data_IF_865375427331
#
_entry.id   IF_865375427331
#
_cell.length_a   1.000
_cell.length_b   1.000
_cell.length_c   1.000
_cell.angle_alpha   90.00
_cell.angle_beta   90.00
_cell.angle_gamma   90.00
#
_symmetry.space_group_name_H-M   'P 1'
#
loop_
_entity.id
_entity.type
_entity.pdbx_description
1 polymer ?
#
# COMPACT_ATOMS: atom_id res chain seq x y z
N UNK A 1 20.18 -26.15 -63.57
CA UNK A 1 18.85 -25.44 -63.08
C UNK A 1 18.07 -25.70 -61.68
N UNK A 2 17.74 -27.03 -61.28
CA UNK A 2 17.09 -27.20 -60.30
C UNK A 2 17.91 -27.51 -58.76
N UNK A 3 19.51 -28.06 -59.05
CA UNK A 3 20.25 -27.67 -58.18
C UNK A 3 20.60 -26.71 -57.76
N UNK A 4 20.94 -25.53 -58.34
CA UNK A 4 21.61 -24.23 -58.16
C UNK A 4 20.08 -23.25 -57.38
N UNK A 5 18.81 -23.84 -57.41
CA UNK A 5 17.90 -23.18 -56.99
C UNK A 5 17.61 -23.41 -55.21
N UNK A 6 18.17 -25.18 -55.04
CA UNK A 6 17.66 -25.59 -53.84
C UNK A 6 19.09 -25.25 -52.73
N UNK A 7 20.18 -24.59 -53.29
CA UNK A 7 21.38 -24.84 -52.50
C UNK A 7 20.99 -22.99 -52.21
N UNK A 8 20.54 -21.94 -53.00
CA UNK A 8 20.04 -20.85 -52.73
C UNK A 8 19.10 -20.85 -51.59
N UNK A 9 17.95 -21.43 -51.70
CA UNK A 9 17.19 -21.79 -50.71
C UNK A 9 17.35 -21.96 -49.45
N UNK A 10 18.50 -22.87 -49.41
CA UNK A 10 19.33 -23.44 -47.95
C UNK A 10 20.10 -22.37 -47.16
N UNK A 11 20.72 -21.35 -48.27
CA UNK A 11 21.79 -20.48 -48.07
C UNK A 11 20.98 -19.32 -47.07
N UNK A 12 19.95 -19.19 -47.73
CA UNK A 12 19.08 -17.66 -47.20
C UNK A 12 18.12 -18.50 -45.53
N UNK A 13 17.93 -19.49 -46.10
CA UNK A 13 17.19 -20.17 -44.82
C UNK A 13 18.14 -20.07 -43.41
N UNK A 14 19.32 -20.48 -43.28
CA UNK A 14 20.45 -20.51 -42.71
C UNK A 14 20.82 -18.88 -42.21
N UNK A 15 20.75 -17.76 -42.78
CA UNK A 15 21.01 -16.36 -42.46
C UNK A 15 20.06 -16.01 -41.93
N UNK A 16 18.90 -16.29 -42.07
CA UNK A 16 17.61 -15.33 -41.32
C UNK A 16 17.37 -16.48 -39.75
N UNK A 17 17.81 -17.87 -39.33
CA UNK A 17 17.86 -18.29 -38.59
C UNK A 17 18.89 -17.65 -37.43
N UNK A 18 20.13 -17.27 -38.07
CA UNK A 18 21.09 -16.69 -37.72
C UNK A 18 20.96 -15.32 -36.93
N UNK A 19 20.05 -14.91 -37.85
CA UNK A 19 19.58 -13.51 -37.44
C UNK A 19 18.88 -13.22 -36.32
N UNK A 20 17.35 -14.14 -36.17
CA UNK A 20 16.69 -14.38 -35.58
C UNK A 20 17.28 -14.89 -34.40
N UNK A 21 18.26 -16.13 -34.29
CA UNK A 21 18.71 -15.82 -33.02
C UNK A 21 19.72 -14.89 -32.43
N UNK A 22 20.48 -14.33 -33.06
CA UNK A 22 21.21 -13.27 -32.60
C UNK A 22 19.97 -11.92 -31.96
N UNK A 23 18.91 -11.88 -32.09
CA UNK A 23 17.64 -10.85 -32.00
C UNK A 23 17.29 -11.22 -29.99
N UNK A 24 17.02 -12.35 -30.12
CA UNK A 24 16.85 -12.56 -28.82
C UNK A 24 17.25 -13.07 -27.88
N UNK A 25 18.52 -12.28 -27.89
CA UNK A 25 19.71 -12.08 -26.95
C UNK A 25 19.70 -10.63 -25.99
N UNK A 26 18.66 -9.69 -26.05
CA UNK A 26 18.73 -8.22 -26.04
C UNK A 26 17.57 -8.03 -25.44
N UNK A 27 16.53 -8.75 -24.83
CA UNK A 27 15.22 -8.44 -24.03
C UNK A 27 15.88 -9.09 -22.88
N UNK A 28 16.63 -8.56 -22.20
CA UNK A 28 17.51 -8.84 -20.69
C UNK A 28 16.91 -7.40 -20.38
N UNK A 29 15.28 -7.53 -19.46
CA UNK A 29 14.86 -7.00 -18.93
C UNK A 29 15.82 -6.60 -17.85
N UNK A 30 16.25 -5.82 -18.00
CA UNK A 30 17.19 -4.68 -16.98
C UNK A 30 16.15 -4.77 -15.43
N UNK A 31 16.55 -5.69 -15.12
CA UNK A 31 15.96 -5.80 -13.30
C UNK A 31 16.97 -4.59 -12.45
N UNK A 32 15.80 -3.93 -12.95
CA UNK A 32 16.13 -2.40 -12.13
C UNK A 32 16.20 -2.79 -10.84
N UNK A 33 17.49 -2.52 -10.66
CA UNK A 33 17.71 -3.40 -9.16
C UNK A 33 16.62 -2.89 -7.85
N UNK A 34 15.57 -3.47 -7.23
CA UNK A 34 14.61 -2.95 -6.50
C UNK A 34 15.28 -2.14 -5.48
N UNK A 35 15.32 -1.02 -5.52
CA UNK A 35 16.09 -0.15 -4.30
C UNK A 35 15.14 -0.29 -2.94
N UNK A 36 15.77 -0.81 -2.05
CA UNK A 36 14.52 -1.85 -0.54
C UNK A 36 14.44 -0.69 0.11
N UNK A 37 13.00 -1.09 -0.20
CA UNK A 37 12.26 0.54 0.51
C UNK A 37 12.39 1.50 1.79
N UNK A 38 13.31 2.40 1.76
CA UNK A 38 14.14 2.78 2.71
C UNK A 38 12.99 4.30 2.73
N UNK A 39 12.86 4.45 4.36
CA UNK A 39 12.38 5.73 4.56
C UNK A 39 12.77 6.94 4.75
N UNK A 40 14.38 7.03 4.84
CA UNK A 40 14.77 8.10 4.51
C UNK A 40 15.12 8.30 2.79
N UNK A 41 14.73 7.54 1.76
CA UNK A 41 14.60 7.63 0.65
C UNK A 41 13.30 8.72 -0.20
N UNK A 42 13.44 9.57 -0.75
CA UNK A 42 12.52 10.18 -1.69
C UNK A 42 11.57 9.07 -2.39
N UNK A 43 12.14 8.04 -3.28
CA UNK A 43 10.99 7.06 -3.61
C UNK A 43 10.68 6.29 -2.52
N UNK A 44 10.68 6.24 -1.36
CA UNK A 44 9.97 5.23 0.06
C UNK A 44 8.37 5.76 -0.80
N UNK A 45 7.70 4.25 -1.29
CA UNK A 45 6.63 3.72 -1.06
C UNK A 45 6.21 2.34 -0.89
N UNK A 46 6.31 1.65 0.41
CA UNK A 46 6.20 0.12 0.44
C UNK A 46 4.52 -0.24 -0.20
N UNK A 47 4.89 -1.11 -0.65
CA UNK A 47 3.71 -2.12 -1.15
C UNK A 47 3.57 -3.23 -0.09
N UNK A 48 3.61 -3.52 1.27
CA UNK A 48 3.71 -4.27 2.06
C UNK A 48 2.69 -5.19 2.08
N UNK A 49 2.85 -6.30 2.50
CA UNK A 49 2.11 -7.36 2.93
C UNK A 49 2.06 -7.50 4.61
N UNK A 50 0.75 -7.25 5.54
CA UNK A 50 0.69 -6.98 6.51
C UNK A 50 0.89 -8.81 6.98
N UNK A 51 1.80 -8.93 8.15
CA UNK A 51 1.86 -10.13 8.84
C UNK A 51 1.29 -11.08 8.08
N UNK A 52 2.55 -11.82 6.54
CA UNK A 52 2.13 -12.92 6.12
C UNK A 52 1.90 -13.78 6.80
N UNK A 53 3.15 -14.03 8.02
CA UNK A 53 2.66 -15.40 8.76
C UNK A 53 1.88 -15.73 10.11
N UNK A 54 0.59 -14.24 9.77
CA UNK A 54 -0.08 -14.46 11.07
C UNK A 54 -1.12 -15.69 10.98
N UNK A 55 -1.17 -16.11 12.02
CA UNK A 55 -2.12 -17.59 11.97
C UNK A 55 -1.39 -18.68 11.67
N UNK A 56 -0.46 -18.74 11.25
CA UNK A 56 0.32 -19.89 10.38
C UNK A 56 0.82 -21.15 11.07
N UNK A 57 0.09 -22.23 11.19
CA UNK A 57 0.84 -23.66 11.80
C UNK A 57 2.30 -23.77 11.11
N UNK A 58 2.91 -24.74 12.03
CA UNK A 58 4.49 -25.09 11.77
C UNK A 58 4.39 -25.32 10.25
N UNK A 59 3.64 -25.97 9.87
CA UNK A 59 4.03 -26.55 8.19
C UNK A 59 4.51 -25.47 6.85
N UNK A 60 3.77 -24.05 7.52
CA UNK A 60 4.07 -23.21 6.88
C UNK A 60 5.33 -22.56 6.88
N UNK A 61 5.63 -21.95 7.72
CA UNK A 61 7.09 -22.13 8.56
C UNK A 61 8.27 -22.07 7.45
N UNK A 62 7.50 -23.60 7.57
CA UNK A 62 8.92 -24.82 6.70
C UNK A 62 8.68 -24.36 5.02
N UNK A 63 7.68 -23.54 4.80
CA UNK A 63 7.63 -22.98 3.44
C UNK A 63 7.83 -21.64 2.94
N UNK A 64 8.81 -21.18 4.25
CA UNK A 64 9.30 -19.41 3.89
C UNK A 64 9.58 -19.45 2.39
N UNK A 65 10.59 -19.95 1.52
CA UNK A 65 10.80 -19.67 0.69
C UNK A 65 9.57 -19.63 -0.55
N UNK A 66 8.94 -20.28 -0.52
CA UNK A 66 7.51 -20.30 -1.42
C UNK A 66 6.55 -18.96 -0.89
N UNK A 67 7.13 -18.89 0.55
CA UNK A 67 6.27 -17.74 0.85
C UNK A 67 6.28 -16.35 0.43
N UNK A 68 8.07 -15.85 0.59
CA UNK A 68 8.68 -15.00 0.33
C UNK A 68 8.71 -14.82 -2.02
N UNK A 69 8.95 -16.05 -2.49
CA UNK A 69 9.11 -16.14 -3.64
C UNK A 69 7.19 -16.01 -4.17
N UNK A 70 6.70 -16.20 -3.20
CA UNK A 70 4.85 -15.66 -3.47
C UNK A 70 4.73 -13.87 -3.34
N UNK A 71 5.40 -13.54 -2.81
CA UNK A 71 4.98 -12.34 -2.40
C UNK A 71 5.77 -11.29 -3.41
N UNK A 72 6.84 -11.21 -4.04
CA UNK A 72 8.00 -10.82 -4.52
C UNK A 72 7.07 -11.13 -6.24
N UNK A 73 6.91 -12.20 -6.13
CA UNK A 73 5.82 -12.34 -7.56
C UNK A 73 4.62 -11.37 -7.60
N UNK A 74 3.88 -11.12 -6.46
CA UNK A 74 2.72 -10.56 -6.50
C UNK A 74 3.27 -9.19 -6.62
N UNK A 75 4.63 -8.69 -6.74
CA UNK A 75 4.76 -6.89 -6.50
C UNK A 75 4.62 -6.51 -5.66
N UNK A 76 4.74 -6.89 -4.35
CA UNK A 76 5.20 -6.98 -3.62
C UNK A 76 7.02 -6.11 -3.15
N UNK A 77 7.30 -4.77 -2.99
CA UNK A 77 8.45 -4.67 -2.73
C UNK A 77 8.74 -4.44 -1.11
N UNK A 78 7.95 -4.91 -0.58
CA UNK A 78 8.50 -5.07 1.11
C UNK A 78 7.52 -6.87 1.88
N UNK A 79 8.74 -7.20 2.24
CA UNK A 79 7.96 -8.47 3.66
C UNK A 79 7.88 -7.92 5.06
N UNK A 80 6.73 -8.14 5.23
CA UNK A 80 6.51 -7.98 6.74
C UNK A 80 5.50 -9.19 7.28
N UNK A 81 5.85 -9.60 8.55
CA UNK A 81 7.10 -9.48 9.43
C UNK A 81 8.18 -10.66 9.32
N UNK A 82 8.66 -11.00 9.18
CA UNK A 82 9.82 -11.79 8.61
C UNK A 82 11.02 -12.07 9.96
N UNK A 83 11.58 -12.99 9.82
CA UNK A 83 12.66 -13.37 11.19
C UNK A 83 14.17 -12.56 10.31
N UNK A 84 14.97 -12.98 11.40
CA UNK A 84 16.64 -12.43 10.86
C UNK A 84 16.78 -13.73 9.89
N UNK A 85 16.55 -14.85 9.87
CA UNK A 85 17.08 -15.94 9.01
C UNK A 85 16.36 -15.97 7.72
N UNK A 86 15.51 -15.10 7.43
CA UNK A 86 14.36 -15.12 6.12
C UNK A 86 15.51 -14.09 5.62
N UNK A 87 16.68 -12.78 6.04
CA UNK A 87 17.13 -12.26 5.38
C UNK A 87 17.60 -12.19 4.27
N UNK A 88 18.53 -13.24 3.98
CA UNK A 88 19.53 -13.70 2.79
C UNK A 88 18.36 -13.67 2.06
N UNK A 89 17.43 -14.34 1.83
CA UNK A 89 16.32 -14.56 0.54
C UNK A 89 15.51 -13.46 0.42
N UNK A 90 14.97 -12.35 1.31
CA UNK A 90 14.61 -10.96 0.93
C UNK A 90 15.68 -10.41 0.39
N UNK A 91 16.89 -10.41 0.29
CA UNK A 91 17.84 -9.80 -0.25
C UNK A 91 17.83 -10.02 -1.62
N UNK A 92 17.84 -11.66 -1.61
CA UNK A 92 17.94 -12.10 -3.00
C UNK A 92 16.55 -11.70 -3.86
N UNK A 93 15.66 -11.61 -3.06
CA UNK A 93 14.28 -11.61 -3.67
C UNK A 93 14.48 -9.60 -4.23
N UNK A 94 15.31 -9.02 -3.67
CA UNK A 94 14.47 -7.49 -3.54
C UNK A 94 13.62 -6.85 -2.66
N UNK A 95 13.51 -8.02 -1.41
CA UNK A 95 12.55 -6.95 -0.78
C UNK A 95 12.99 -6.68 0.32
N UNK A 96 12.50 -5.28 0.77
CA UNK A 96 12.69 -4.90 1.87
C UNK A 96 11.73 -5.31 3.28
N UNK A 97 12.57 -5.69 4.51
CA UNK A 97 12.20 -6.46 5.44
C UNK A 97 11.63 -5.72 6.91
N UNK A 98 10.62 -5.90 7.41
CA UNK A 98 10.27 -5.73 8.79
C UNK A 98 10.64 -6.60 9.38
N UNK A 99 11.33 -6.40 10.95
CA UNK A 99 11.51 -8.04 11.13
C UNK A 99 10.89 -7.74 12.32
N UNK A 100 10.23 -8.99 12.95
CA UNK A 100 10.08 -9.67 14.37
C UNK A 100 10.58 -10.05 15.02
N UNK A 101 10.83 -9.99 16.64
CA UNK A 101 12.03 -10.45 17.50
C UNK A 101 11.43 -11.88 17.43
N UNK A 102 13.03 -12.49 17.01
CA UNK A 102 13.07 -13.88 16.76
C UNK A 102 12.62 -15.34 18.06
N UNK A 103 11.95 -14.88 19.02
CA UNK A 103 11.96 -16.29 19.68
C UNK A 103 10.48 -16.39 20.66
N UNK A 104 9.40 -15.41 20.05
CA UNK A 104 8.16 -16.50 20.39
C UNK A 104 6.78 -15.72 19.33
N UNK A 105 7.81 -15.16 18.23
CA UNK A 105 6.43 -14.35 17.60
C UNK A 105 4.97 -15.09 16.68
N UNK A 106 5.65 -16.39 16.65
CA UNK A 106 4.96 -17.43 15.80
C UNK A 106 3.39 -18.17 16.45
N UNK A 107 3.60 -18.25 17.74
CA UNK A 107 2.93 -18.62 18.54
C UNK A 107 2.27 -17.81 19.41
N UNK A 108 1.15 -17.73 18.49
CA UNK A 108 -0.27 -17.34 19.61
C UNK A 108 -0.05 -15.81 20.52
N UNK A 109 -0.66 -14.69 19.99
CA UNK A 109 -1.59 -13.75 20.96
C UNK A 109 0.13 -13.04 21.22
N UNK A 110 1.14 -12.21 20.85
CA UNK A 110 2.11 -12.01 21.24
C UNK A 110 2.05 -11.20 22.54
N UNK A 111 2.55 -11.82 23.65
CA UNK A 111 2.37 -10.87 24.67
C UNK A 111 3.84 -10.10 24.55
N UNK A 112 4.61 -10.29 24.14
CA UNK A 112 5.74 -10.13 24.04
C UNK A 112 5.71 -8.29 23.13
N UNK A 113 5.03 -8.39 22.67
CA UNK A 113 4.79 -6.86 22.00
C UNK A 113 3.63 -5.92 22.61
N UNK A 114 2.66 -6.82 23.15
CA UNK A 114 1.55 -6.11 23.97
C UNK A 114 2.15 -5.51 25.66
N UNK A 115 3.17 -6.09 25.64
CA UNK A 115 3.73 -5.44 27.28
C UNK A 115 4.59 -4.74 27.48
N UNK A 116 4.62 -3.59 26.73
CA UNK A 116 5.49 -2.37 26.68
C UNK A 116 5.12 -1.46 27.56
N UNK A 117 4.15 -1.03 28.22
CA UNK A 117 3.79 -0.29 29.53
C UNK A 117 4.32 -0.73 29.93
N UNK A 118 4.74 -2.09 30.33
CA UNK A 118 4.83 -2.71 31.83
C UNK A 118 6.33 -3.05 32.24
N UNK A 119 7.53 -2.43 30.73
CA UNK A 119 8.70 -2.38 31.02
C UNK A 119 9.57 -1.13 31.76
N UNK A 120 10.63 -1.19 32.40
CA UNK A 120 11.43 -0.19 32.91
C UNK A 120 11.87 0.38 31.29
N UNK A 121 12.53 1.34 31.46
CA UNK A 121 13.23 2.27 30.43
C UNK A 121 14.24 1.63 30.24
N UNK A 122 14.96 0.93 31.16
CA UNK A 122 16.47 -0.18 30.60
C UNK A 122 15.65 -1.02 30.11
N UNK A 123 14.31 -1.87 30.48
CA UNK A 123 14.38 -3.11 29.62
C UNK A 123 13.93 -2.37 28.57
N UNK A 124 13.41 -1.70 27.88
CA UNK A 124 12.76 -1.52 26.71
C UNK A 124 13.90 -1.57 25.90
N UNK A 125 14.97 -0.80 26.42
CA UNK A 125 15.84 -0.39 25.39
C UNK A 125 17.14 -1.32 25.39
N UNK A 126 16.61 -2.55 26.16
CA UNK A 126 17.62 -3.67 26.03
C UNK A 126 16.77 -4.68 24.73
N UNK A 127 15.65 -4.72 24.87
CA UNK A 127 14.87 -5.30 24.29
C UNK A 127 14.70 -5.05 23.08
N UNK A 128 14.84 -3.29 22.44
CA UNK A 128 15.36 -2.92 21.04
C UNK A 128 16.15 -3.45 20.90
N UNK A 129 17.86 -2.56 21.48
CA UNK A 129 19.25 -3.48 21.05
C UNK A 129 19.10 -5.04 20.98
N UNK A 130 18.28 -6.16 21.79
CA UNK A 130 18.41 -7.48 21.40
C UNK A 130 18.09 -8.07 19.91
N UNK A 131 16.80 -7.12 19.89
CA UNK A 131 15.88 -7.42 18.24
C UNK A 131 16.81 -6.92 17.23
N UNK A 132 17.77 -5.59 17.22
CA UNK A 132 18.71 -5.08 16.51
C UNK A 132 19.54 -6.20 16.07
N UNK A 133 20.09 -6.45 17.40
CA UNK A 133 21.35 -7.60 17.36
C UNK A 133 21.26 -8.81 16.93
N UNK A 134 20.40 -9.15 16.94
CA UNK A 134 19.36 -10.33 16.63
C UNK A 134 19.68 -10.62 14.78
N UNK A 135 19.06 -9.37 14.71
CA UNK A 135 18.81 -8.88 12.77
C UNK A 135 20.52 -8.78 12.16
N UNK A 136 21.37 -8.50 12.70
CA UNK A 136 22.45 -8.18 12.29
C UNK A 136 22.00 -7.19 10.96
N UNK A 137 23.62 -7.03 10.10
CA UNK A 137 23.82 -5.90 9.34
C UNK A 137 23.18 -6.09 7.65
N UNK A 138 21.82 -6.57 7.49
CA UNK A 138 21.19 -6.67 6.42
C UNK A 138 21.23 -5.33 5.42
N UNK A 139 20.63 -5.27 4.01
CA UNK A 139 20.76 -4.24 3.30
C UNK A 139 19.38 -4.32 3.22
N UNK A 140 18.38 -5.13 3.19
CA UNK A 140 17.09 -5.81 3.13
C UNK A 140 16.37 -5.36 4.55
N UNK A 141 17.13 -4.85 5.44
CA UNK A 141 16.25 -4.32 6.63
C UNK A 141 15.74 -2.88 6.95
N UNK A 142 14.31 -2.87 6.32
CA UNK A 142 13.84 -1.60 6.78
C UNK A 142 13.21 -1.40 7.44
N UNK A 143 12.94 -2.20 8.58
CA UNK A 143 12.44 -1.36 9.83
C UNK A 143 12.44 -2.60 11.20
N UNK A 144 11.96 -2.35 12.11
CA UNK A 144 11.79 -3.52 13.36
C UNK A 144 10.23 -3.24 13.46
N UNK A 145 9.26 -4.22 13.23
CA UNK A 145 7.72 -4.12 14.31
C UNK A 145 7.58 -4.29 15.79
N UNK A 146 7.01 -3.10 16.17
CA UNK A 146 7.42 -2.57 17.86
C UNK A 146 5.81 -3.38 18.11
N UNK A 147 4.74 -2.59 17.73
CA UNK A 147 3.16 -2.74 17.83
C UNK A 147 2.08 -2.27 17.05
N UNK A 148 1.28 -3.13 17.06
CA UNK A 148 -0.42 -3.48 16.81
C UNK A 148 -0.86 -2.97 17.51
N UNK A 149 -2.03 -2.08 16.88
CA UNK A 149 -2.77 -1.43 17.54
C UNK A 149 -2.95 -1.33 18.93
N UNK A 150 -2.15 0.20 19.45
CA UNK A 150 -1.83 0.02 21.03
C UNK A 150 -2.67 1.71 20.89
N UNK A 151 -3.63 1.75 22.30
CA UNK A 151 -4.00 2.03 23.28
C UNK A 151 -2.78 3.26 23.75
N UNK A 152 -4.11 4.43 23.78
CA UNK A 152 -2.55 5.42 24.18
C UNK A 152 -1.84 5.65 25.55
N UNK A 153 -2.71 4.33 26.26
CA UNK A 153 -1.45 4.12 27.84
C UNK A 153 -0.06 3.44 27.03
N UNK A 154 -0.23 2.91 26.19
CA UNK A 154 1.08 2.63 25.85
C UNK A 154 1.67 3.41 24.86
N UNK A 155 1.79 4.98 24.91
CA UNK A 155 2.19 5.51 23.53
C UNK A 155 3.68 6.15 24.79
N UNK A 156 3.21 6.32 25.92
CA UNK A 156 4.68 6.34 26.88
C UNK A 156 6.02 5.90 26.33
N UNK A 157 5.64 4.44 26.24
CA UNK A 157 6.59 3.34 26.60
C UNK A 157 7.22 3.10 24.92
N UNK A 158 6.31 3.63 24.10
CA UNK A 158 6.48 3.31 22.73
C UNK A 158 7.66 4.03 22.22
N UNK A 159 7.12 5.68 22.76
CA UNK A 159 8.54 6.30 22.22
C UNK A 159 9.75 6.38 22.56
N UNK A 160 9.94 5.88 23.46
CA UNK A 160 10.99 5.26 24.26
C UNK A 160 11.78 4.09 23.37
N UNK A 161 10.61 3.39 22.83
CA UNK A 161 11.16 2.32 22.06
C UNK A 161 11.36 2.64 20.74
N UNK A 162 10.87 3.73 20.14
CA UNK A 162 10.98 4.07 18.74
C UNK A 162 12.39 4.84 18.79
N UNK A 163 12.53 6.05 20.25
CA UNK A 163 13.96 6.58 20.63
C UNK A 163 15.10 5.26 20.18
N UNK A 164 14.59 4.51 20.92
CA UNK A 164 15.95 3.32 21.18
C UNK A 164 16.08 2.38 19.44
N UNK A 165 15.51 2.57 18.70
CA UNK A 165 15.66 2.19 17.19
C UNK A 165 16.29 3.37 16.61
N UNK A 166 15.80 4.57 16.31
CA UNK A 166 16.43 5.89 15.83
C UNK A 166 17.96 5.88 16.05
N UNK A 167 18.34 5.29 17.85
CA UNK A 167 19.24 5.48 18.09
C UNK A 167 20.44 4.33 17.79
N UNK A 168 20.02 3.02 17.76
CA UNK A 168 20.71 2.27 17.81
C UNK A 168 20.76 1.52 15.88
N UNK A 169 19.64 1.70 15.55
CA UNK A 169 19.49 1.69 13.75
C UNK A 169 19.02 2.22 12.88
N UNK A 170 20.31 3.87 13.54
CA UNK A 170 19.66 5.08 12.14
C UNK A 170 18.77 4.81 11.08
N UNK A 171 17.90 5.65 10.36
CA UNK A 171 17.82 5.29 9.52
C UNK A 171 16.30 3.92 9.10
N UNK A 172 16.21 2.91 9.90
CA UNK A 172 15.52 1.88 10.03
C UNK A 172 14.04 2.60 10.74
N UNK A 173 13.11 2.18 10.25
CA UNK A 173 11.55 2.30 10.42
C UNK A 173 11.11 1.27 11.87
N UNK A 174 11.04 2.10 12.90
CA UNK A 174 10.01 1.61 14.22
C UNK A 174 8.61 1.84 13.71
N UNK A 175 8.13 0.37 13.39
CA UNK A 175 6.69 0.17 12.52
C UNK A 175 5.87 -0.37 14.17
N UNK A 176 4.88 1.00 13.78
CA UNK A 176 3.77 0.75 14.60
C UNK A 176 2.80 0.78 14.07
N UNK A 177 1.58 -0.18 13.40
CA UNK A 177 0.18 0.28 13.45
C UNK A 177 -1.07 0.81 14.24
N UNK A 178 -1.63 1.55 13.98
CA UNK A 178 -2.54 2.29 14.82
C UNK A 178 -4.16 1.63 14.68
N UNK A 179 -4.68 1.55 15.55
CA UNK A 179 -6.37 1.74 15.61
C UNK A 179 -7.20 2.40 14.78
N UNK A 180 -8.12 1.68 13.35
CA UNK A 180 -9.07 2.75 13.01
C UNK A 180 -10.27 3.84 13.68
N UNK A 181 -10.41 4.27 12.89
CA UNK A 181 -11.61 5.80 14.08
C UNK A 181 -12.60 4.68 14.58
N UNK A 182 -13.09 3.53 14.34
CA UNK A 182 -13.96 2.90 14.83
C UNK A 182 -13.94 2.19 15.58
N UNK A 183 -12.62 2.01 16.20
CA UNK A 183 -11.89 1.88 17.26
C UNK A 183 -12.51 2.81 18.89
N UNK A 184 -13.22 3.74 18.34
CA UNK A 184 -14.03 4.81 19.15
C UNK A 184 -15.72 4.25 19.97
N UNK A 185 -15.70 2.81 19.76
CA UNK A 185 -16.85 2.40 19.99
C UNK A 185 -17.17 2.09 21.44
N UNK A 186 -17.74 2.32 22.40
CA UNK A 186 -18.04 2.57 23.64
C UNK A 186 -16.88 3.35 24.36
N UNK A 187 -16.48 4.54 23.50
CA UNK A 187 -16.48 5.53 24.72
C UNK A 187 -17.10 6.05 25.50
N UNK A 188 -16.53 6.87 26.47
CA UNK A 188 -14.68 7.39 26.87
C UNK A 188 -14.73 6.22 27.18
N UNK A 189 -15.80 5.14 28.14
CA UNK A 189 -14.62 4.12 29.00
C UNK A 189 -14.42 2.79 28.43
N UNK A 190 -14.73 2.49 27.04
CA UNK A 190 -14.74 0.93 27.02
C UNK A 190 -14.21 1.65 25.62
N UNK A 191 -13.67 2.27 25.12
CA UNK A 191 -12.77 2.44 23.40
C UNK A 191 -11.70 1.89 24.21
N UNK A 192 -11.26 1.30 22.64
CA UNK A 192 -10.02 0.78 22.66
C UNK A 192 -8.54 1.87 22.38
N UNK A 193 -9.23 2.92 22.21
CA UNK A 193 -7.77 3.93 21.51
C UNK A 193 -7.32 4.75 23.04
N UNK A 194 -8.31 4.45 24.27
CA UNK A 194 -7.54 5.20 25.75
C UNK A 194 -8.26 7.11 25.50
N UNK A 195 -8.65 7.38 24.61
CA UNK A 195 -9.70 8.59 24.50
C UNK A 195 -11.10 8.61 23.83
N UNK A 196 -11.90 9.24 24.11
CA UNK A 196 -13.08 9.38 23.28
C UNK A 196 -12.93 9.93 22.03
N UNK A 197 -11.92 10.62 21.97
CA UNK A 197 -11.68 11.32 20.33
C UNK A 197 -10.33 10.85 19.29
N UNK A 198 -10.86 10.49 17.96
CA UNK A 198 -9.80 9.77 17.39
C UNK A 198 -8.83 10.65 16.57
N UNK A 199 -8.94 11.91 16.38
CA UNK A 199 -8.09 13.50 16.55
C UNK A 199 -6.95 13.45 17.66
N UNK A 200 -7.52 13.66 18.67
CA UNK A 200 -6.57 13.56 20.09
C UNK A 200 -5.77 12.02 19.75
N UNK A 201 -6.72 11.47 19.60
CA UNK A 201 -5.43 9.22 19.45
C UNK A 201 -4.49 9.98 18.70
N UNK A 202 -4.24 10.49 17.28
CA UNK A 202 -3.86 10.48 16.44
C UNK A 202 -2.60 11.60 16.88
N UNK A 203 -3.15 12.76 17.46
CA UNK A 203 -2.58 14.05 17.81
C UNK A 203 -1.23 13.49 18.94
N UNK A 204 -1.71 12.79 19.94
CA UNK A 204 -1.06 12.10 20.97
C UNK A 204 -0.15 11.33 20.20
N UNK A 205 -0.33 10.33 19.52
CA UNK A 205 0.70 9.60 18.79
C UNK A 205 1.70 10.33 18.58
N UNK A 206 1.71 10.88 17.69
CA UNK A 206 2.62 12.22 16.71
C UNK A 206 3.49 12.66 17.60
N UNK A 207 2.85 13.63 19.22
CA UNK A 207 3.36 14.07 20.02
C UNK A 207 4.59 13.22 20.97
N UNK A 208 3.30 11.89 21.61
CA UNK A 208 4.40 11.28 22.75
C UNK A 208 5.18 10.46 22.21
N UNK A 209 5.08 9.49 20.83
CA UNK A 209 5.49 8.23 20.26
C UNK A 209 6.67 9.05 19.29
N UNK A 210 6.35 9.73 18.74
CA UNK A 210 7.49 10.78 17.64
C UNK A 210 7.68 9.84 16.50
N UNK A 211 6.73 9.23 16.31
CA UNK A 211 6.88 7.94 14.95
C UNK A 211 7.75 8.73 14.03
N UNK A 212 8.22 7.90 12.94
CA UNK A 212 8.58 8.22 11.22
C UNK A 212 7.57 8.21 10.29
N UNK A 213 6.09 7.09 10.23
CA UNK A 213 5.49 7.38 9.93
C UNK A 213 4.44 7.38 10.55
N UNK A 214 2.99 7.91 9.84
CA UNK A 214 1.45 6.95 10.36
C UNK A 214 1.17 5.77 9.48
N UNK A 215 0.63 4.37 10.27
CA UNK A 215 0.19 3.49 9.46
C UNK A 215 -1.03 3.15 10.64
N UNK A 216 -2.45 2.91 10.29
CA UNK A 216 -3.21 2.59 10.51
C UNK A 216 -4.13 1.38 9.50
N UNK A 217 -4.92 0.74 10.13
CA UNK A 217 -5.92 0.05 9.72
C UNK A 217 -7.30 0.14 8.91
N UNK A 218 -7.71 0.10 8.10
CA UNK A 218 -9.65 0.34 8.01
C UNK A 218 -10.56 -0.48 6.86
N UNK A 219 -11.21 -1.19 7.55
CA UNK A 219 -11.50 -2.37 6.96
C UNK A 219 -13.09 -2.67 6.03
N UNK A 220 -14.04 -1.11 6.61
CA UNK A 220 -14.64 -0.84 6.32
C UNK A 220 -15.41 -0.82 4.86
N UNK A 221 -14.81 -1.10 4.31
CA UNK A 221 -15.16 -1.54 2.40
C UNK A 221 -15.14 -3.29 2.37
N UNK A 222 -15.20 -3.67 3.76
CA UNK A 222 -15.45 -5.16 3.64
C UNK A 222 -16.66 -5.64 4.39
N UNK A 223 -17.32 -4.43 5.27
CA UNK A 223 -19.04 -4.52 5.57
C UNK A 223 -20.10 -3.92 4.92
N UNK A 224 -19.50 -2.89 3.59
CA UNK A 224 -20.66 -2.69 3.04
C UNK A 224 -20.79 -2.99 1.39
N UNK A 225 -21.53 -3.34 0.48
CA UNK A 225 -21.80 -3.68 -0.50
C UNK A 225 -21.67 -2.36 -1.36
N UNK A 226 -21.06 -1.94 -2.29
CA UNK A 226 -20.99 -0.49 -3.10
C UNK A 226 -20.95 0.90 -2.13
N UNK A 227 -20.36 0.43 -0.75
CA UNK A 227 -20.57 1.60 0.35
C UNK A 227 -21.63 2.22 0.35
N UNK A 228 -22.47 1.09 0.27
CA UNK A 228 -24.39 1.86 0.64
C UNK A 228 -24.71 1.90 1.53
N UNK A 229 -23.86 1.64 2.99
CA UNK A 229 -23.71 1.58 4.11
C UNK A 229 -23.43 2.84 4.54
N UNK A 230 -24.00 3.92 4.73
CA UNK A 230 -23.49 5.16 4.83
C UNK A 230 -22.73 5.47 5.96
N UNK A 231 -22.84 5.14 7.46
CA UNK A 231 -21.96 4.55 8.28
C UNK A 231 -21.03 4.35 7.63
N UNK A 232 -20.37 2.70 7.63
CA UNK A 232 -19.87 1.70 7.22
C UNK A 232 -18.67 3.09 6.02
N UNK A 233 -19.44 3.72 4.93
CA UNK A 233 -18.26 4.47 4.17
C UNK A 233 -17.91 5.72 4.79
N UNK A 234 -19.22 6.44 5.61
CA UNK A 234 -18.44 7.54 6.29
C UNK A 234 -17.22 7.37 7.32
N UNK A 235 -17.12 6.47 8.31
CA UNK A 235 -16.04 5.88 8.38
C UNK A 235 -14.92 5.67 7.82
N UNK A 236 -14.89 5.03 6.54
CA UNK A 236 -13.87 4.91 5.62
C UNK A 236 -13.18 5.89 5.25
N UNK A 237 -13.95 6.78 4.79
CA UNK A 237 -13.56 8.07 3.71
C UNK A 237 -13.23 9.20 5.07
N UNK A 238 -13.89 9.07 6.16
CA UNK A 238 -13.51 10.18 7.47
C UNK A 238 -12.26 9.67 7.75
N UNK A 239 -11.65 8.20 8.28
CA UNK A 239 -10.72 7.90 8.74
C UNK A 239 -9.51 7.99 7.75
N UNK A 240 -9.76 7.64 6.12
CA UNK A 240 -8.80 8.31 5.26
C UNK A 240 -8.54 9.94 4.62
N UNK A 241 -9.33 11.15 5.21
CA UNK A 241 -8.71 12.15 5.51
C UNK A 241 -8.59 12.60 6.86
N UNK A 242 -8.61 11.80 7.61
CA UNK A 242 -8.68 12.41 8.83
C UNK A 242 -6.98 12.10 9.70
N UNK A 243 -6.07 10.70 8.98
CA UNK A 243 -5.15 10.33 9.15
C UNK A 243 -3.90 11.52 8.36
N UNK A 244 -4.74 11.54 6.87
CA UNK A 244 -4.07 12.37 5.70
C UNK A 244 -3.83 13.45 6.59
N UNK A 245 -4.97 14.52 7.18
CA UNK A 245 -4.60 15.71 8.06
C UNK A 245 -3.98 16.03 9.11
N UNK A 246 -4.03 14.98 9.69
CA UNK A 246 -2.87 14.95 10.92
C UNK A 246 -1.42 14.53 10.07
N UNK A 247 -1.33 13.80 9.37
CA UNK A 247 0.26 13.21 9.05
C UNK A 247 1.14 14.72 8.24
N UNK A 248 -0.13 15.49 7.38
CA UNK A 248 0.62 16.27 6.90
C UNK A 248 0.41 17.64 7.48
N UNK A 249 -0.04 17.94 8.95
CA UNK A 249 -0.07 18.93 9.98
C UNK A 249 0.92 18.68 10.61
N UNK A 250 1.80 17.14 10.57
CA UNK A 250 2.99 17.13 11.20
C UNK A 250 4.49 16.53 10.19
N UNK A 251 3.73 16.78 9.16
CA UNK A 251 5.17 16.63 7.63
C UNK A 251 5.47 15.16 7.99
N UNK A 252 4.66 14.20 8.46
CA UNK A 252 5.00 12.71 7.99
C UNK A 252 4.07 11.69 6.70
N UNK A 253 5.15 11.20 6.11
CA UNK A 253 4.55 9.88 5.24
C UNK A 253 3.19 9.12 6.60
N UNK A 254 2.29 8.50 5.53
CA UNK A 254 1.19 7.85 5.85
C UNK A 254 1.08 6.79 5.00
N UNK A 255 0.72 5.60 5.91
CA UNK A 255 0.00 4.43 5.16
C UNK A 255 -1.20 3.71 5.58
N UNK A 256 -2.01 3.37 4.92
CA UNK A 256 -3.30 2.74 4.97
C UNK A 256 -3.31 1.03 4.60
N UNK A 257 -3.59 0.59 5.93
CA UNK A 257 -3.52 -1.41 5.60
C UNK A 257 -5.27 -1.24 5.27
N UNK A 258 -5.19 -1.92 4.36
CA UNK A 258 -6.59 -2.45 3.71
C UNK A 258 -6.62 -3.75 3.62
N UNK A 259 -7.88 -4.47 3.47
CA UNK A 259 -8.02 -6.19 3.17
C UNK A 259 -7.82 -6.67 1.84
N UNK A 260 -7.24 -7.73 2.18
CA UNK A 260 -6.83 -9.00 0.78
C UNK A 260 -7.70 -9.63 1.24
N UNK A 261 -8.71 -10.31 1.56
CA UNK A 261 -9.83 -11.41 2.12
C UNK A 261 -10.99 -11.13 2.78
N UNK A 262 -11.56 -12.04 2.82
CA UNK A 262 -12.96 -11.80 3.49
C UNK A 262 -13.24 -11.84 4.77
N UNK A 263 -12.98 -11.04 5.34
CA UNK A 263 -13.07 -10.23 6.72
C UNK A 263 -13.98 -11.30 7.57
N UNK A 264 -15.22 -11.61 7.34
CA UNK A 264 -16.31 -12.39 7.88
C UNK A 264 -17.22 -12.87 6.85
N UNK A 265 -17.92 -14.06 7.37
CA UNK A 265 -18.21 -15.07 6.41
C UNK A 265 -19.44 -13.87 6.01
N UNK A 266 -20.01 -13.50 6.24
CA UNK A 266 -21.28 -12.26 5.29
C UNK A 266 -20.65 -11.21 4.69
N UNK A 267 -19.44 -10.73 4.93
CA UNK A 267 -18.91 -9.63 4.67
C UNK A 267 -18.75 -9.67 2.69
N UNK A 268 -18.39 -8.82 1.77
CA UNK A 268 -18.56 -9.15 0.67
C UNK A 268 -16.89 -10.41 0.12
N UNK A 269 -17.34 -10.82 -0.76
CA UNK A 269 -15.94 -11.59 -1.16
C UNK A 269 -15.32 -10.50 -2.17
N UNK A 270 -13.72 -10.62 -1.81
CA UNK A 270 -12.98 -9.79 -2.28
C UNK A 270 -13.04 -9.87 -4.06
N UNK A 271 -12.93 -9.01 -4.62
CA UNK A 271 -12.99 -8.58 -5.70
C UNK A 271 -12.43 -7.53 -6.85
N UNK A 272 -11.88 -7.84 -8.46
CA UNK A 272 -10.84 -6.52 -8.84
C UNK A 272 -11.50 -5.41 -8.46
N UNK A 273 -12.61 -5.25 -8.66
CA UNK A 273 -13.30 -3.48 -8.03
C UNK A 273 -12.99 -3.39 -6.66
N UNK A 274 -13.37 -4.50 -5.71
CA UNK A 274 -12.50 -3.99 -4.48
C UNK A 274 -11.16 -3.71 -4.14
N UNK A 275 -10.23 -4.30 -4.85
CA UNK A 275 -8.95 -4.16 -4.91
C UNK A 275 -8.40 -2.67 -5.18
N UNK A 276 -9.22 -2.16 -6.30
CA UNK A 276 -9.01 -1.04 -7.71
C UNK A 276 -9.44 -0.10 -6.31
N UNK A 277 -10.46 -0.04 -5.87
CA UNK A 277 -11.22 0.37 -5.42
C UNK A 277 -10.16 1.37 -3.67
N UNK A 278 -9.46 0.05 -2.86
CA UNK A 278 -9.03 0.54 -1.74
C UNK A 278 -7.57 0.73 -2.22
N UNK A 279 -7.05 0.53 -3.34
CA UNK A 279 -5.45 0.98 -3.71
C UNK A 279 -5.60 2.44 -4.48
N UNK A 280 -6.58 2.98 -5.05
CA UNK A 280 -6.83 3.74 -5.80
C UNK A 280 -7.54 5.24 -4.86
N UNK A 281 -8.38 4.76 -3.81
CA UNK A 281 -8.58 5.49 -3.02
C UNK A 281 -7.46 5.88 -2.26
N UNK A 282 -6.88 5.29 -2.02
CA UNK A 282 -5.32 5.52 -1.15
C UNK A 282 -4.80 6.16 -1.49
N UNK A 283 -4.25 5.86 -2.62
CA UNK A 283 -3.45 7.13 -3.54
C UNK A 283 -4.15 8.18 -3.76
N UNK A 284 -5.48 8.37 -4.62
CA UNK A 284 -6.12 9.75 -4.39
C UNK A 284 -5.78 10.46 -3.03
N UNK A 285 -5.68 10.05 -1.56
CA UNK A 285 -5.57 10.66 -0.94
C UNK A 285 -4.01 10.97 -0.26
N UNK A 286 -3.24 10.59 -1.24
CA UNK A 286 -1.65 11.35 -1.37
C UNK A 286 -0.98 10.12 0.01
N UNK A 287 -1.57 8.79 -0.14
CA UNK A 287 -0.65 7.94 0.93
C UNK A 287 0.41 7.28 0.21
N UNK A 288 1.52 7.27 0.63
CA UNK A 288 3.16 6.92 0.53
C UNK A 288 3.23 5.06 0.33
N UNK A 289 2.23 4.86 0.06
CA UNK A 289 2.19 2.73 0.03
C UNK A 289 0.96 2.50 0.34
N UNK A 290 0.70 1.36 -0.56
CA UNK A 290 -0.38 0.31 0.12
C UNK A 290 -0.08 -0.88 1.22
N UNK A 291 -0.73 -1.34 2.16
CA UNK A 291 -0.68 -2.26 3.16
C UNK A 291 -1.71 -3.43 2.74
N UNK A 292 -1.63 -4.71 2.35
CA UNK A 292 -2.48 -5.74 2.34
C UNK A 292 -2.91 -6.29 3.84
N UNK A 293 -3.57 -6.84 4.28
CA UNK A 293 -4.06 -7.72 5.33
C UNK A 293 -5.44 -8.45 4.76
N UNK A 294 -5.40 -9.69 4.75
CA UNK A 294 -4.12 -10.41 5.09
C UNK A 294 -3.50 -11.36 3.56
N UNK A 295 -2.38 -11.59 3.90
CA UNK A 295 -2.27 -12.06 2.49
C UNK A 295 -2.00 -13.68 2.60
N UNK A 296 -2.11 -14.27 3.84
CA UNK A 296 -2.10 -15.70 4.13
C UNK A 296 -3.77 -16.17 4.67
N UNK A 297 -4.53 -17.00 4.40
CA UNK A 297 -5.56 -17.21 4.79
C UNK A 297 -6.32 -18.35 5.83
N UNK A 298 -5.05 -18.62 6.56
CA UNK A 298 -5.20 -19.08 8.33
C UNK A 298 -6.34 -18.09 9.16
N UNK A 299 -7.71 -18.72 8.71
CA UNK A 299 -9.22 -17.94 9.53
C UNK A 299 -9.75 -17.39 8.68
N UNK A 300 -9.01 -16.73 7.25
CA UNK A 300 -9.77 -16.23 6.61
C UNK A 300 -10.32 -16.83 5.52
N UNK A 301 -11.08 -16.43 4.76
CA UNK A 301 -11.84 -16.98 3.45
C UNK A 301 -11.42 -16.02 1.90
N UNK A 302 -10.77 -16.69 1.28
CA UNK A 302 -10.68 -16.26 0.11
C UNK A 302 -9.33 -15.47 0.00
N UNK A 303 -8.24 -15.47 1.06
CA UNK A 303 -7.20 -15.00 1.07
C UNK A 303 -6.47 -15.17 -0.30
N UNK A 304 -5.56 -14.40 -0.40
CA UNK A 304 -4.39 -14.16 -1.54
C UNK A 304 -4.04 -16.18 -2.17
N UNK A 305 -3.23 -16.02 -0.83
CA UNK A 305 -2.77 -17.55 -0.40
C UNK A 305 -3.49 -18.50 0.66
N UNK A 306 -4.46 -19.71 0.07
CA UNK A 306 -5.52 -20.30 1.46
C UNK A 306 -4.17 -20.92 2.75
N UNK A 307 -4.78 -21.27 3.64
CA UNK A 307 -4.55 -22.20 4.72
C UNK A 307 -3.22 -23.30 4.06
N UNK A 308 -3.67 -23.72 2.48
CA UNK A 308 -2.77 -24.76 1.95
C UNK A 308 -1.56 -24.06 1.31
N UNK A 309 -1.11 -23.06 1.38
CA UNK A 309 -0.12 -22.58 0.82
C UNK A 309 -0.53 -22.27 -0.78
N UNK A 310 -1.66 -22.44 -1.15
CA UNK A 310 -2.31 -22.74 -2.92
C UNK A 310 -2.16 -20.78 -2.86
N UNK A 311 -1.95 -20.25 -4.16
CA UNK A 311 -2.59 -19.68 -4.81
C UNK A 311 -3.83 -19.49 -5.06
N UNK A 312 -4.93 -18.71 -4.84
CA UNK A 312 -6.28 -17.98 -5.01
C UNK A 312 -6.24 -17.80 -6.88
N UNK A 313 -7.59 -17.41 -6.61
CA UNK A 313 -8.07 -16.01 -7.41
C UNK A 313 -7.78 -14.86 -7.39
N UNK A 314 -7.85 -14.82 -5.59
CA UNK A 314 -7.49 -13.20 -5.29
C UNK A 314 -6.13 -13.20 -5.11
N UNK A 315 -5.37 -14.08 -5.49
CA UNK A 315 -3.81 -13.30 -5.55
C UNK A 315 -3.65 -13.17 -6.88
N UNK A 316 -4.68 -13.73 -8.26
CA UNK A 316 -4.23 -12.73 -9.25
C UNK A 316 -4.32 -11.24 -9.20
N UNK A 317 -5.88 -11.51 -8.24
CA UNK A 317 -6.36 -9.88 -8.37
C UNK A 317 -5.47 -9.22 -7.63
N UNK A 318 -4.76 -9.46 -6.66
CA UNK A 318 -3.62 -8.74 -5.83
C UNK A 318 -2.73 -8.35 -6.41
N UNK A 319 -2.24 -9.15 -7.25
CA UNK A 319 -1.19 -9.00 -8.37
C UNK A 319 -1.09 -8.25 -8.99
N UNK A 320 -2.68 -8.15 -10.08
CA UNK A 320 -2.94 -6.75 -11.09
C UNK A 320 -2.66 -5.57 -9.94
N UNK A 321 -3.22 -5.65 -9.16
CA UNK A 321 -3.61 -3.92 -8.54
C UNK A 321 -1.90 -3.38 -7.95
N UNK A 322 -1.21 -4.44 -7.56
CA UNK A 322 0.29 -4.43 -6.97
C UNK A 322 1.18 -3.70 -8.08
N UNK A 323 0.75 -4.53 -9.35
CA UNK A 323 1.45 -4.25 -10.48
C UNK A 323 1.39 -2.70 -11.08
N UNK A 324 -0.11 -2.23 -11.14
CA UNK A 324 -0.39 -1.12 -11.36
C UNK A 324 0.27 0.17 -10.55
N UNK A 325 -0.31 -0.37 -8.91
CA UNK A 325 1.00 0.28 -7.65
C UNK A 325 1.86 0.88 -8.12
N UNK A 326 2.79 -0.51 -7.97
CA UNK A 326 4.35 -0.58 -8.47
C UNK A 326 4.70 0.17 -9.57
N UNK A 327 3.87 0.53 -10.89
CA UNK A 327 4.12 1.24 -12.06
C UNK A 327 4.25 2.59 -11.63
N UNK A 328 3.20 3.12 -10.85
CA UNK A 328 2.64 4.48 -10.36
C UNK A 328 3.47 4.69 -9.44
N UNK A 329 4.53 4.21 -8.51
CA UNK A 329 4.72 4.22 -7.09
C UNK A 329 6.30 5.82 -7.59
N UNK A 330 6.60 5.37 -8.87
CA UNK A 330 8.35 6.72 -9.11
C UNK A 330 7.53 7.81 -9.08
N UNK A 331 6.14 8.34 -10.17
CA UNK A 331 5.51 9.28 -10.04
C UNK A 331 4.90 9.81 -8.43
N UNK A 332 4.03 9.22 -8.00
CA UNK A 332 3.09 8.83 -6.63
C UNK A 332 4.28 9.34 -5.51
N UNK A 333 5.20 8.77 -5.72
CA UNK A 333 6.13 9.21 -4.27
C UNK A 333 6.91 10.11 -4.40
N UNK A 334 6.83 11.01 -5.53
CA UNK A 334 7.06 12.68 -5.66
C UNK A 334 6.27 13.32 -5.35
N UNK A 335 4.87 13.59 -5.38
CA UNK A 335 3.70 14.15 -5.24
C UNK A 335 3.17 14.24 -4.08
N UNK A 336 3.31 15.60 -3.76
CA UNK A 336 2.11 16.29 -2.17
C UNK A 336 1.10 16.52 -2.66
N UNK A 337 0.36 15.47 -1.98
CA UNK A 337 -1.08 15.84 -2.31
C UNK A 337 -1.50 17.36 -1.28
N UNK A 338 -1.91 18.54 -2.25
CA UNK A 338 -2.95 19.43 -1.95
C UNK A 338 -4.06 19.75 -1.82
N UNK A 339 -5.28 18.24 -2.14
CA UNK A 339 -6.16 18.71 -1.31
C UNK A 339 -7.05 17.13 -2.03
N UNK A 340 -7.92 16.80 -1.71
CA UNK A 340 -9.01 15.66 -1.59
C UNK A 340 -10.66 16.14 -1.53
N UNK A 341 -11.13 15.74 -3.02
CA UNK A 341 -12.35 16.44 -2.93
C UNK A 341 -13.45 14.99 -3.65
N UNK A 342 -14.39 15.19 -3.76
CA UNK A 342 -15.74 14.43 -4.17
C UNK A 342 -16.43 15.08 -5.18
N UNK A 343 -16.59 14.75 -6.57
CA UNK A 343 -18.16 15.27 -7.06
C UNK A 343 -19.25 15.12 -6.32
N UNK A 344 -19.75 15.75 -7.02
CA UNK A 344 -21.94 16.48 -5.97
C UNK A 344 -22.42 15.40 -6.93
N UNK A 345 -23.25 14.52 -6.22
CA UNK A 345 -23.24 14.45 -4.68
C UNK A 345 -22.21 13.92 -4.21
N UNK A 346 -21.68 14.14 -3.18
CA UNK A 346 -20.34 12.98 -2.17
C UNK A 346 -20.88 11.81 -1.58
N UNK A 347 -20.23 10.59 -1.63
CA UNK A 347 -21.09 9.32 -1.37
C UNK A 347 -21.61 9.53 0.07
N UNK A 348 -20.94 10.19 0.87
CA UNK A 348 -21.73 10.79 2.59
C UNK A 348 -21.68 12.09 2.51
N UNK A 349 -21.95 12.78 3.43
CA UNK A 349 -22.45 13.73 3.96
C UNK A 349 -21.30 14.50 4.62
N UNK A 350 -20.73 15.23 4.42
CA UNK A 350 -19.87 16.15 5.23
C UNK A 350 -18.38 15.74 4.87
N UNK A 351 -18.12 15.42 3.40
CA UNK A 351 -16.93 15.19 2.38
C UNK A 351 -16.72 16.32 1.99
N UNK A 352 -15.20 17.12 1.49
CA UNK A 352 -15.20 17.45 0.51
C UNK A 352 -15.55 17.64 -0.60
N UNK A 353 -16.44 18.56 -1.15
CA UNK A 353 -16.73 18.54 -2.55
C UNK A 353 -15.99 19.22 -3.28
N UNK A 354 -15.84 18.90 -4.83
CA UNK A 354 -15.64 20.16 -6.19
C UNK A 354 -16.89 21.37 -6.06
N UNK A 355 -16.05 22.27 -6.23
CA UNK A 355 -14.59 22.59 -7.25
C UNK A 355 -13.39 22.58 -6.09
N UNK A 356 -12.27 21.66 -6.05
CA UNK A 356 -10.91 21.75 -5.58
C UNK A 356 -9.82 22.62 -5.77
N UNK A 357 -9.25 22.76 -5.89
CA UNK A 357 -7.36 23.94 -6.26
C UNK A 357 -7.56 23.91 -7.51
N UNK A 358 -7.43 22.30 -8.08
CA UNK A 358 -7.16 22.43 -9.75
C UNK A 358 -8.05 21.92 -10.60
N UNK A 359 -8.93 21.05 -10.23
CA UNK A 359 -10.57 20.85 -10.54
C UNK A 359 -11.57 21.53 -10.35
N UNK A 360 -12.27 21.92 -11.25
CA UNK A 360 -13.31 22.78 -11.31
C UNK A 360 -14.93 21.72 -10.94
N UNK A 361 -15.00 20.57 -12.01
CA UNK A 361 -15.88 19.75 -12.26
C UNK A 361 -15.31 18.23 -12.64
N UNK A 362 -15.93 17.03 -12.32
CA UNK A 362 -15.84 16.17 -13.03
C UNK A 362 -17.52 15.93 -13.14
N UNK A 363 -17.36 15.35 -14.08
CA UNK A 363 -18.68 14.59 -15.15
C UNK A 363 -18.83 13.39 -15.03
N UNK A 364 -19.76 12.30 -14.33
CA UNK A 364 -19.52 10.36 -14.09
C UNK A 364 -20.78 10.37 -14.17
N UNK A 365 -21.10 9.47 -14.14
CA UNK A 365 -22.30 8.91 -13.73
C UNK A 365 -22.16 7.88 -12.29
N UNK A 366 -21.43 7.44 -11.75
CA UNK A 366 -21.21 7.32 -10.80
C UNK A 366 -20.36 8.11 -9.77
N UNK A 367 -20.37 8.08 -8.17
CA UNK A 367 -19.34 8.68 -7.06
C UNK A 367 -18.18 8.83 -8.03
N UNK A 368 -17.29 9.88 -7.59
CA UNK A 368 -16.09 10.01 -8.17
C UNK A 368 -14.93 11.17 -6.55
N UNK A 369 -14.07 10.42 -6.62
CA UNK A 369 -13.07 11.16 -5.57
C UNK A 369 -11.73 11.58 -6.78
N UNK A 370 -11.46 12.83 -5.83
CA UNK A 370 -10.44 13.79 -6.45
C UNK A 370 -9.40 13.95 -5.80
N UNK A 371 -8.49 13.39 -5.66
CA UNK A 371 -7.01 13.38 -5.27
C UNK A 371 -6.05 14.78 -5.90
N UNK A 372 -5.83 15.70 -5.10
CA UNK A 372 -5.04 16.82 -6.27
C UNK A 372 -3.47 16.99 -5.35
N UNK A 373 -2.64 17.31 -6.38
CA UNK A 373 -1.11 16.73 -6.22
C UNK A 373 -0.26 17.98 -6.81
N UNK A 374 1.22 18.23 -6.11
CA UNK A 374 1.98 19.01 -6.87
C UNK A 374 2.92 18.17 -6.32
N UNK A 375 3.50 18.21 -7.90
CA UNK A 375 5.24 17.33 -8.10
C UNK A 375 6.01 17.82 -7.68
N UNK A 376 7.23 17.13 -7.00
CA UNK A 376 8.52 18.23 -6.69
C UNK A 376 9.40 19.19 -7.71
N UNK A 377 9.25 18.76 -8.60
CA UNK A 377 9.43 19.95 -10.07
C UNK A 377 8.25 20.65 -10.54
N UNK A 378 7.42 21.12 -9.45
CA UNK A 378 6.40 21.80 -9.11
C UNK A 378 4.74 21.96 -10.82
N UNK A 379 5.03 20.57 -10.97
CA UNK A 379 4.24 20.29 -12.19
C UNK A 379 2.96 19.35 -11.17
N UNK A 380 1.71 19.83 -12.02
CA UNK A 380 0.00 19.56 -11.13
C UNK A 380 -0.01 18.01 -11.69
N UNK A 381 -0.65 17.45 -10.74
CA UNK A 381 -1.47 16.04 -11.09
C UNK A 381 -2.76 15.70 -9.81
N UNK A 382 -3.32 15.15 -11.10
CA UNK A 382 -4.88 14.87 -10.61
C UNK A 382 -4.93 13.50 -10.69
N UNK A 383 -5.74 12.45 -9.42
CA UNK A 383 -6.35 11.06 -9.61
C UNK A 383 -7.76 11.53 -9.12
N UNK A 384 -8.16 10.80 -10.53
CA UNK A 384 -9.43 10.29 -10.42
C UNK A 384 -9.89 8.83 -10.12
N UNK A 385 -10.69 8.53 -9.33
CA UNK A 385 -11.49 7.10 -8.84
C UNK A 385 -12.80 7.17 -8.87
N UNK A 386 -13.03 6.32 -9.90
CA UNK A 386 -14.49 5.49 -9.65
C UNK A 386 -15.20 4.81 -8.41
N UNK A 387 -15.78 5.30 -7.69
CA UNK A 387 -16.10 4.85 -6.34
C UNK A 387 -17.42 3.78 -6.05
N UNK A 388 -17.77 3.54 -7.57
CA UNK A 388 -18.44 2.22 -7.58
C UNK A 388 -17.96 1.16 -8.03
N UNK A 389 -18.65 -0.12 -6.76
CA UNK A 389 -17.58 -1.36 -6.71
C UNK A 389 -18.50 -2.49 -8.17
N UNK A 390 -18.87 -1.20 -7.82
CA UNK A 390 -20.57 -2.80 -9.41
C UNK A 390 -20.45 -1.85 -10.84
N UNK A 391 -19.90 -0.63 -11.24
CA UNK A 391 -20.40 -0.50 -12.50
C UNK A 391 -19.14 0.37 -13.08
N UNK A 392 -18.30 0.00 -13.94
CA UNK A 392 -17.84 1.35 -14.68
C UNK A 392 -18.34 2.68 -15.17
N UNK A 393 -17.62 3.52 -15.24
CA UNK A 393 -18.15 4.93 -15.81
C UNK A 393 -17.06 5.70 -16.66
N UNK A 394 -17.77 6.24 -17.24
CA UNK A 394 -16.95 7.28 -18.27
C UNK A 394 -16.53 8.51 -17.26
N UNK A 395 -15.76 9.16 -17.50
CA UNK A 395 -15.90 10.66 -16.40
C UNK A 395 -15.16 11.54 -17.65
N UNK A 396 -15.49 12.77 -17.84
CA UNK A 396 -14.83 14.03 -18.22
C UNK A 396 -14.47 14.76 -16.76
N UNK A 397 -13.02 15.24 -16.98
CA UNK A 397 -12.62 16.46 -16.15
C UNK A 397 -12.86 18.00 -16.91
N UNK A 398 -13.24 18.82 -15.88
CA UNK A 398 -12.73 20.60 -16.33
C UNK A 398 -12.06 21.04 -14.96
N UNK A 399 -10.77 21.87 -15.40
CA UNK A 399 -10.05 22.39 -14.82
C UNK A 399 -10.17 23.68 -14.59
N UNK A 400 -9.32 24.23 -13.12
CA UNK A 400 -9.99 25.69 -13.45
C UNK A 400 -9.32 26.49 -14.16
N UNK A 401 -7.77 26.07 -14.31
CA UNK A 401 -7.52 27.05 -15.28
C UNK A 401 -6.98 26.01 -16.59
N UNK A 402 -6.89 26.80 -17.33
CA UNK A 402 -6.51 26.05 -18.97
C UNK A 402 -4.88 25.44 -18.69
N UNK A 403 -4.83 24.31 -19.35
CA UNK A 403 -3.83 23.42 -19.57
C UNK A 403 -3.51 23.52 -21.00
N UNK A 404 -2.18 23.57 -21.41
CA UNK A 404 -1.84 23.45 -22.89
C UNK A 404 -1.96 21.63 -23.01
N UNK A 405 -2.45 20.67 -22.35
CA UNK A 405 -2.63 19.14 -22.41
C UNK A 405 -2.60 18.83 -21.05
N UNK A 406 -3.31 17.50 -21.11
CA UNK A 406 -3.84 16.82 -19.80
C UNK A 406 -3.13 15.40 -20.83
N UNK A 407 -2.32 14.59 -19.74
CA UNK A 407 -1.60 13.28 -20.37
C UNK A 407 -2.39 12.46 -18.99
N UNK A 408 -2.73 10.97 -19.29
CA UNK A 408 -2.42 9.90 -18.53
C UNK A 408 -1.23 9.41 -18.52
N UNK A 409 -0.82 8.77 -16.92
CA UNK A 409 0.01 8.57 -16.52
C UNK A 409 -0.32 6.39 -16.74
N UNK A 410 0.07 5.89 -17.55
CA UNK A 410 -0.82 4.60 -17.96
C UNK A 410 0.15 3.51 -16.57
N UNK A 411 -1.38 3.14 -15.43
CA UNK A 411 -0.86 2.18 -14.99
C UNK A 411 -0.08 0.81 -15.02
N UNK A 412 -0.35 0.75 -17.01
CA UNK A 412 0.85 -0.90 -17.21
C UNK A 412 1.94 -0.56 -16.93
N UNK A 413 2.65 0.34 -17.60
CA UNK A 413 3.90 0.65 -17.68
C UNK A 413 4.72 1.91 -17.82
N UNK A 414 3.50 3.01 -17.36
CA UNK A 414 4.26 4.60 -16.79
C UNK A 414 4.57 5.62 -17.60
N UNK A 415 3.87 5.30 -19.17
CA UNK A 415 4.19 6.03 -20.32
C UNK A 415 2.38 6.91 -20.34
N UNK A 416 3.07 8.12 -21.26
CA UNK A 416 2.32 9.31 -21.24
C UNK A 416 1.26 9.35 -22.62
N UNK A 417 -0.18 9.27 -22.31
CA UNK A 417 -0.94 9.00 -23.38
C UNK A 417 -1.82 10.50 -23.14
N UNK A 418 -2.19 10.80 -24.41
CA UNK A 418 -3.19 12.15 -24.20
C UNK A 418 -4.51 11.91 -23.69
N UNK A 419 -5.25 12.88 -22.47
CA UNK A 419 -7.18 12.74 -22.28
C UNK A 419 -7.31 13.63 -23.02
N UNK A 420 -8.05 13.00 -24.09
CA UNK A 420 -9.35 13.83 -24.32
C UNK A 420 -10.28 14.18 -23.24
N UNK A 421 -10.15 15.28 -23.60
CA UNK A 421 -11.36 16.37 -22.04
C UNK A 421 -12.66 16.35 -22.90
N UNK A 422 -13.20 16.14 -24.00
CA UNK A 422 -14.75 16.01 -24.63
C UNK A 422 -15.00 14.49 -24.50
N UNK A 423 -13.97 13.79 -25.25
CA UNK A 423 -14.05 12.39 -25.04
C UNK A 423 -14.82 11.70 -23.56
N UNK A 424 -13.10 12.07 -22.33
CA UNK A 424 -13.47 11.84 -21.51
C UNK A 424 -12.17 10.13 -21.29
N UNK A 425 -12.46 9.78 -20.01
CA UNK A 425 -12.45 8.03 -19.59
C UNK A 425 -12.87 7.37 -19.62
N UNK A 426 -13.22 6.17 -19.27
CA UNK A 426 -13.60 4.83 -18.91
C UNK A 426 -12.61 4.36 -17.96
N UNK A 427 -12.81 4.41 -16.62
CA UNK A 427 -12.77 3.69 -15.58
C UNK A 427 -13.88 2.60 -15.34
N UNK A 428 -13.11 1.13 -14.73
CA UNK A 428 -13.77 0.24 -14.28
C UNK A 428 -14.33 0.85 -13.25
N UNK A 429 -15.21 -0.41 -12.43
CA UNK A 429 -14.94 -0.30 -11.05
C UNK A 429 -14.23 -0.30 -10.23
N UNK A 430 -14.17 0.81 -8.87
CA UNK A 430 -12.99 0.94 -8.16
C UNK A 430 -11.82 1.79 -8.75
N UNK A 431 -11.45 1.76 -10.18
CA UNK A 431 -10.49 2.08 -10.32
C UNK A 431 -10.21 3.77 -10.43
N UNK A 432 -8.98 3.79 -10.73
CA UNK A 432 -8.70 5.45 -10.69
C UNK A 432 -7.59 5.74 -11.78
N UNK A 433 -7.34 6.91 -12.07
CA UNK A 433 -6.09 7.07 -13.22
C UNK A 433 -5.52 8.39 -13.09
N UNK A 434 -4.51 8.16 -13.02
CA UNK A 434 -3.45 9.63 -13.01
C UNK A 434 -3.23 10.25 -14.32
N UNK A 435 -3.88 11.83 -13.66
CA UNK A 435 -3.70 13.07 -14.61
C UNK A 435 -2.46 13.85 -14.57
N UNK A 436 -1.45 14.05 -15.24
CA UNK A 436 -0.28 14.90 -15.77
C UNK A 436 -0.80 16.09 -16.45
N UNK A 437 -1.41 17.30 -15.65
CA UNK A 437 -1.44 18.39 -16.40
C UNK A 437 -0.53 19.06 -16.68
N UNK A 438 -0.14 19.83 -18.02
CA UNK A 438 0.89 20.46 -18.38
C UNK A 438 0.79 21.96 -18.56
N UNK A 439 1.45 22.94 -18.38
CA UNK A 439 1.48 24.03 -18.49
C UNK A 439 1.19 24.82 -19.73
#
# INVERSE_FOLDING_TARGET
MKTEFENLLRKVSWCCLLSMLLNCSAIGAAQTKLSFCDITKPDFFPILPWSPYHGWKKSFVESRTHGLESIAECHFNMAGFVLPQDLPLCEKLGLGAILLPSDSAFTSSVPYLREWKKLSDAEIKRRVKHLIDAAGASPAITGYFIMDEPGVTDFPALGKAVAAVRKHAPGKLAYINLFPDYATLGAPDKSQLGTPDYTEYLERFVTEVKPQVISYDNYMVQYSNDLKDTDKAASYYRNLLEVRRVAQKHGLPYLNIVTANQIRPHTPIPSPANFHFQAYTTLAAGYRGVTWYNYYGVGYRYAPVDASGVKTLTWTYLKEVNRQVATLAPVMSRLTSTGVFFAAPPPVNNLPSLPGNLVEAVNALTPVMVGEFKHSDGTSYVMVVNLSLERSAKFTLKTRQPHASIKIVSAMDGSLSSFDQKDGLWLVAGQGALLKLEE
#
